data_IF_501491252489
#
_entry.id   IF_501491252489
#
_cell.length_a   1.000
_cell.length_b   1.000
_cell.length_c   1.000
_cell.angle_alpha   90.00
_cell.angle_beta   90.00
_cell.angle_gamma   90.00
#
_symmetry.space_group_name_H-M   'P 1'
#
loop_
_entity.id
_entity.type
_entity.pdbx_description
1 polymer ?
#
# COMPACT_ATOMS: atom_id res chain seq x y z
N UNK A 1 -12.80 34.04 9.97
CA UNK A 1 -13.28 33.26 10.60
C UNK A 1 -13.01 31.68 10.86
N UNK A 2 -12.05 31.74 11.70
CA UNK A 2 -10.92 30.24 11.50
C UNK A 2 -10.68 30.86 13.11
N UNK A 3 -11.44 30.97 14.24
CA UNK A 3 -11.44 31.23 15.29
C UNK A 3 -11.90 29.55 16.23
N UNK A 4 -10.99 28.94 16.73
CA UNK A 4 -10.80 28.33 17.80
C UNK A 4 -9.49 28.41 18.79
N UNK A 5 -10.59 28.92 19.38
CA UNK A 5 -9.42 29.77 20.82
C UNK A 5 -9.05 28.02 21.51
N UNK A 6 -7.99 27.47 21.65
CA UNK A 6 -7.36 26.35 22.55
C UNK A 6 -7.61 26.90 24.37
N UNK A 7 -7.89 25.96 24.98
CA UNK A 7 -8.45 26.24 26.28
C UNK A 7 -6.98 26.64 27.32
N UNK A 8 -6.84 27.36 28.01
CA UNK A 8 -5.27 27.97 28.65
C UNK A 8 -4.80 26.59 29.52
N UNK A 9 -4.17 25.99 29.05
CA UNK A 9 -3.24 25.02 29.82
C UNK A 9 -2.50 23.60 29.39
N UNK A 10 -2.32 23.59 28.23
CA UNK A 10 -1.65 22.98 27.45
C UNK A 10 -0.38 23.41 26.25
N UNK A 11 0.48 23.17 26.27
CA UNK A 11 1.86 23.52 25.57
C UNK A 11 1.00 23.49 23.85
N UNK A 12 0.78 24.80 22.87
CA UNK A 12 0.41 24.80 22.13
C UNK A 12 0.86 24.49 21.14
N UNK A 13 2.21 24.33 21.45
CA UNK A 13 3.22 23.37 20.53
C UNK A 13 3.25 21.73 20.43
N UNK A 14 2.51 21.44 21.43
CA UNK A 14 2.28 19.89 21.19
C UNK A 14 1.06 19.73 19.95
N UNK A 15 -0.08 20.52 20.11
CA UNK A 15 -1.19 20.57 18.96
C UNK A 15 -0.28 21.18 17.64
N UNK A 16 0.42 22.03 17.55
CA UNK A 16 1.10 21.85 15.98
C UNK A 16 1.91 20.95 15.74
N UNK A 17 2.90 20.03 16.39
CA UNK A 17 3.62 19.32 16.22
C UNK A 17 3.06 18.01 15.89
N UNK A 18 1.66 17.55 16.61
CA UNK A 18 0.86 16.78 16.00
C UNK A 18 -0.03 17.03 14.06
N UNK A 19 0.07 18.30 14.11
CA UNK A 19 -0.66 17.93 13.02
C UNK A 19 0.10 18.41 12.12
N UNK A 20 1.75 19.38 12.25
CA UNK A 20 2.57 18.22 10.98
C UNK A 20 2.73 17.55 11.03
N UNK A 21 2.82 16.06 11.95
CA UNK A 21 3.41 14.71 11.41
C UNK A 21 2.09 14.29 10.42
N UNK A 22 0.78 14.80 11.58
CA UNK A 22 -0.32 13.88 10.77
C UNK A 22 -0.35 14.19 9.27
N UNK A 23 -0.43 15.49 8.80
CA UNK A 23 -0.21 15.90 7.37
C UNK A 23 0.52 15.22 6.78
N UNK A 24 1.95 15.32 7.21
CA UNK A 24 2.98 14.28 6.19
C UNK A 24 2.58 12.64 5.91
N UNK A 25 1.46 12.24 6.78
CA UNK A 25 1.13 10.96 6.62
C UNK A 25 0.13 11.02 5.44
N UNK A 26 -0.69 11.70 5.77
CA UNK A 26 -1.63 11.80 4.95
C UNK A 26 -1.59 11.99 3.13
N UNK A 27 -0.33 12.85 3.19
CA UNK A 27 0.20 13.07 1.69
C UNK A 27 0.69 12.25 1.39
N UNK A 28 1.13 11.59 1.80
CA UNK A 28 1.88 10.21 1.55
C UNK A 28 1.13 9.17 1.09
N UNK A 29 -0.47 8.99 2.00
CA UNK A 29 -1.30 8.22 1.07
C UNK A 29 -2.23 8.88 0.20
N UNK A 30 -2.06 10.00 -0.21
CA UNK A 30 -2.48 10.57 -1.42
C UNK A 30 -1.37 10.24 -2.44
N UNK A 31 -0.35 10.35 -2.34
CA UNK A 31 0.90 10.01 -3.47
C UNK A 31 0.57 8.70 -4.36
N UNK A 32 0.55 7.84 -3.05
CA UNK A 32 0.20 5.99 -2.99
C UNK A 32 -0.92 5.89 -4.07
N UNK A 33 -2.02 6.52 -3.75
CA UNK A 33 -3.52 6.66 -4.36
C UNK A 33 -3.18 7.13 -5.88
N UNK A 34 -2.63 8.48 -5.83
CA UNK A 34 -2.15 8.94 -7.01
C UNK A 34 -0.95 8.16 -8.09
N UNK A 35 -0.34 7.30 -7.11
CA UNK A 35 0.66 6.51 -8.05
C UNK A 35 -0.20 4.86 -8.18
N UNK A 36 -1.30 4.65 -7.91
CA UNK A 36 -2.36 3.63 -8.09
C UNK A 36 -3.20 4.03 -9.35
N UNK A 37 -3.55 5.13 -9.62
CA UNK A 37 -4.18 5.74 -10.47
C UNK A 37 -3.28 5.70 -11.66
N UNK A 38 -2.43 6.47 -11.63
CA UNK A 38 -1.29 6.81 -12.31
C UNK A 38 -0.61 5.77 -13.17
N UNK A 39 -0.60 4.43 -12.55
CA UNK A 39 -0.12 3.71 -13.12
C UNK A 39 -1.34 2.60 -13.88
N UNK A 40 -2.63 2.91 -13.18
CA UNK A 40 -3.90 2.17 -14.17
C UNK A 40 -4.08 3.24 -15.39
N UNK A 41 -3.96 4.50 -15.46
CA UNK A 41 -4.48 5.25 -16.75
C UNK A 41 -3.03 5.12 -17.65
N UNK A 42 -1.70 5.23 -16.90
CA UNK A 42 -0.61 5.70 -17.54
C UNK A 42 -0.28 4.26 -18.50
N UNK A 43 -0.67 2.81 -17.44
CA UNK A 43 -0.35 1.45 -17.36
C UNK A 43 -1.21 1.34 -19.27
N UNK A 44 -2.42 2.10 -19.52
CA UNK A 44 -3.48 1.50 -20.32
C UNK A 44 -2.55 2.03 -21.68
N UNK A 45 -2.15 3.27 -21.45
CA UNK A 45 -1.31 4.17 -22.97
C UNK A 45 -0.11 3.04 -23.05
N UNK A 46 1.08 2.96 -22.17
CA UNK A 46 1.78 2.21 -22.06
C UNK A 46 1.84 0.73 -22.15
N UNK A 47 0.86 -0.13 -22.07
CA UNK A 47 0.37 -1.59 -22.40
C UNK A 47 0.54 -1.63 -24.09
N UNK A 48 -0.41 -0.71 -25.14
CA UNK A 48 0.10 -0.24 -26.39
C UNK A 48 1.37 -0.45 -26.58
N UNK A 49 2.83 0.24 -25.94
CA UNK A 49 3.82 -0.10 -26.01
C UNK A 49 4.29 -1.66 -25.59
N UNK A 50 4.47 -1.86 -24.89
CA UNK A 50 4.69 -2.58 -23.71
C UNK A 50 4.13 -4.08 -23.50
N UNK A 51 3.37 -4.92 -24.50
CA UNK A 51 2.11 -5.52 -24.61
C UNK A 51 2.00 -6.29 -23.21
N UNK A 52 3.81 -7.19 -22.91
CA UNK A 52 3.30 -7.97 -21.63
C UNK A 52 3.26 -8.06 -20.57
N UNK A 53 3.25 -6.40 -20.21
CA UNK A 53 2.92 -5.71 -18.85
C UNK A 53 1.70 -5.74 -18.24
N UNK A 54 0.73 -5.73 -18.71
CA UNK A 54 -0.74 -5.58 -18.83
C UNK A 54 -0.92 -6.22 -16.88
N UNK A 55 -1.04 -7.34 -17.44
CA UNK A 55 -1.60 -8.39 -16.10
C UNK A 55 -1.39 -7.70 -15.22
N UNK A 56 -0.18 -8.26 -14.71
CA UNK A 56 0.23 -7.62 -13.32
C UNK A 56 0.64 -6.32 -12.21
N UNK A 57 0.58 -5.72 -13.37
CA UNK A 57 0.65 -4.13 -13.03
C UNK A 57 -0.45 -3.43 -12.72
N UNK A 58 -1.66 -3.90 -13.47
CA UNK A 58 -3.03 -4.15 -13.25
C UNK A 58 -3.60 -4.61 -11.83
N UNK A 59 -2.76 -5.98 -11.50
CA UNK A 59 -3.35 -6.65 -10.22
C UNK A 59 -3.10 -5.58 -8.86
N UNK A 60 -1.28 -4.94 -9.45
CA UNK A 60 -0.40 -4.21 -8.21
C UNK A 60 -1.02 -2.94 -8.20
N UNK A 61 -1.51 -2.30 -8.98
CA UNK A 61 -2.24 -0.78 -8.74
C UNK A 61 -3.52 -1.06 -8.47
N UNK A 62 -4.45 -1.92 -8.49
CA UNK A 62 -5.54 -2.29 -7.55
C UNK A 62 -5.34 -2.35 -6.31
N UNK A 63 -4.57 -2.91 -6.12
CA UNK A 63 -4.16 -3.19 -4.57
C UNK A 63 -3.37 -1.68 -3.88
N UNK A 64 -2.41 -1.09 -4.57
CA UNK A 64 -1.94 0.03 -4.11
C UNK A 64 -3.25 1.19 -4.14
N UNK A 65 -4.39 1.12 -4.85
CA UNK A 65 -5.30 1.60 -5.33
C UNK A 65 -6.00 1.30 -3.70
N UNK A 66 -6.37 0.41 -3.72
CA UNK A 66 -7.42 0.04 -2.09
C UNK A 66 -6.81 0.35 -1.26
N UNK A 67 -5.47 -0.25 -0.85
CA UNK A 67 -4.99 0.57 0.35
C UNK A 67 -4.47 2.19 0.41
N UNK A 68 -3.65 2.58 -0.79
CA UNK A 68 -3.65 4.09 -0.39
C UNK A 68 -5.21 4.74 -0.01
N UNK A 69 -6.50 4.34 -1.00
CA UNK A 69 -7.37 4.91 -0.71
C UNK A 69 -7.95 4.93 1.18
N UNK A 70 -7.87 3.76 1.31
CA UNK A 70 -7.86 3.10 3.08
C UNK A 70 -6.69 4.38 3.79
N UNK A 71 -5.53 4.35 3.05
CA UNK A 71 -4.50 5.28 3.94
C UNK A 71 -4.91 6.60 3.82
N UNK A 72 -5.34 6.74 2.86
CA UNK A 72 -5.94 8.47 2.92
C UNK A 72 -7.12 8.96 3.55
N UNK A 73 -8.36 7.91 3.74
CA UNK A 73 -9.45 8.25 4.49
C UNK A 73 -8.91 8.19 5.91
N UNK A 74 -8.20 7.19 6.38
CA UNK A 74 -7.55 7.19 7.61
C UNK A 74 -6.71 8.71 8.27
N UNK A 75 -6.09 9.20 6.75
CA UNK A 75 -5.53 10.16 7.42
C UNK A 75 -6.51 11.80 7.63
N UNK A 76 -7.39 11.15 6.67
CA UNK A 76 -8.75 12.35 6.87
C UNK A 76 -8.71 12.22 8.58
N UNK A 77 -9.48 11.37 8.43
CA UNK A 77 -10.30 11.27 9.56
C UNK A 77 -9.32 11.56 11.16
N UNK A 78 -7.64 11.14 10.40
CA UNK A 78 -7.03 11.43 11.69
C UNK A 78 -6.69 13.08 12.00
N UNK A 79 -6.49 13.57 10.93
CA UNK A 79 -6.34 15.48 10.88
C UNK A 79 -7.74 16.10 11.57
N UNK A 80 -9.06 15.29 10.95
CA UNK A 80 -10.41 15.79 11.55
C UNK A 80 -10.27 15.53 13.20
N UNK A 81 -9.87 14.42 13.78
CA UNK A 81 -9.86 14.03 15.16
C UNK A 81 -9.39 15.12 15.97
N UNK A 82 -7.86 15.65 15.04
CA UNK A 82 -7.07 16.72 16.21
C UNK A 82 -8.02 17.62 16.53
N UNK A 83 -8.91 17.86 15.80
CA UNK A 83 -10.36 19.36 15.68
C UNK A 83 -11.29 18.87 16.45
N UNK A 84 -11.88 17.93 16.42
CA UNK A 84 -12.94 17.61 16.94
C UNK A 84 -13.37 17.11 17.96
N UNK A 85 -13.83 17.72 18.95
CA UNK A 85 -14.24 17.74 19.98
C UNK A 85 -15.40 16.73 20.35
N UNK A 86 -15.69 15.70 19.21
CA UNK A 86 -17.09 15.64 18.67
C UNK A 86 -16.73 13.75 19.12
N UNK A 87 -17.34 13.00 20.28
CA UNK A 87 -16.86 11.80 20.78
C UNK A 87 -17.30 10.91 19.24
N UNK A 88 -18.24 11.03 18.84
CA UNK A 88 -18.65 9.72 17.70
C UNK A 88 -17.27 9.70 16.95
N UNK A 89 -16.58 11.00 16.57
CA UNK A 89 -15.98 10.59 15.70
C UNK A 89 -14.30 9.87 15.98
N UNK A 90 -14.03 10.21 17.49
CA UNK A 90 -12.76 9.67 18.03
C UNK A 90 -12.58 8.28 17.89
N UNK A 91 -14.66 7.84 18.23
CA UNK A 91 -14.23 6.40 18.70
C UNK A 91 -14.54 5.44 17.13
N UNK A 92 -15.30 6.75 16.22
CA UNK A 92 -14.93 5.95 14.82
C UNK A 92 -13.71 5.91 14.38
N UNK A 93 -12.53 6.63 14.49
CA UNK A 93 -11.16 6.76 14.47
C UNK A 93 -10.62 4.84 15.12
N UNK A 94 -10.97 5.32 16.04
CA UNK A 94 -10.29 3.89 16.78
C UNK A 94 -11.04 2.70 16.35
N UNK A 95 -12.53 2.66 16.10
CA UNK A 95 -13.06 1.18 15.87
C UNK A 95 -12.27 0.56 14.47
N UNK A 96 -12.12 1.35 13.51
CA UNK A 96 -11.51 1.28 12.38
C UNK A 96 -9.88 1.18 12.59
N UNK A 97 -9.07 1.65 13.38
CA UNK A 97 -7.67 1.56 13.24
C UNK A 97 -8.00 0.32 13.75
N UNK A 98 -8.31 -0.49 15.04
CA UNK A 98 -8.69 -1.48 15.61
C UNK A 98 -9.21 -2.65 14.73
N UNK A 99 -9.47 -1.87 13.53
CA UNK A 99 -10.04 -3.36 12.31
C UNK A 99 -8.83 -3.28 11.60
N UNK A 100 -8.36 -2.44 10.94
CA UNK A 100 -7.01 -2.61 10.44
C UNK A 100 -5.96 -3.40 11.20
N UNK A 101 -5.16 -3.15 12.43
CA UNK A 101 -5.22 -4.00 13.21
C UNK A 101 -5.44 -5.43 13.52
N UNK A 102 -7.01 -5.74 13.37
CA UNK A 102 -7.29 -7.21 13.31
C UNK A 102 -7.21 -7.92 12.01
N UNK A 103 -7.27 -7.01 11.16
CA UNK A 103 -6.78 -7.87 9.70
C UNK A 103 -5.44 -8.39 9.35
N UNK A 104 -4.85 -7.50 9.92
CA UNK A 104 -3.12 -7.28 9.66
C UNK A 104 -2.74 -8.75 10.64
N UNK A 105 -3.26 -8.98 12.03
CA UNK A 105 -2.92 -10.16 12.86
C UNK A 105 -3.95 -11.43 12.14
N UNK A 106 -4.68 -11.20 11.75
CA UNK A 106 -5.61 -12.45 11.11
C UNK A 106 -4.93 -12.31 9.92
N UNK A 107 -4.56 -11.45 9.12
CA UNK A 107 -3.82 -12.23 7.92
C UNK A 107 -2.45 -12.89 8.21
N UNK A 108 -1.40 -12.34 9.34
CA UNK A 108 -0.24 -12.98 9.89
C UNK A 108 -0.51 -14.81 9.88
N UNK A 109 -1.53 -14.66 11.17
CA UNK A 109 -1.95 -15.89 11.56
C UNK A 109 -3.12 -17.25 10.34
N UNK A 110 -3.46 -16.55 9.71
CA UNK A 110 -4.08 -17.57 8.09
C UNK A 110 -2.73 -17.68 7.18
N UNK A 111 -1.75 -16.90 6.99
CA UNK A 111 -0.32 -17.32 6.59
C UNK A 111 0.53 -18.06 7.52
N UNK A 112 0.28 -18.07 8.00
CA UNK A 112 1.00 -19.22 8.88
C UNK A 112 0.84 -20.20 9.01
N UNK A 113 -0.85 -20.57 9.62
CA UNK A 113 -1.99 -21.77 9.36
C UNK A 113 -1.97 -22.55 7.74
N UNK A 114 -1.91 -22.01 7.07
CA UNK A 114 -2.18 -22.12 5.88
C UNK A 114 -0.81 -22.04 4.83
N UNK A 115 0.54 -22.04 5.52
CA UNK A 115 1.57 -22.06 4.36
C UNK A 115 1.78 -22.81 3.27
N UNK A 116 1.63 -24.14 3.87
CA UNK A 116 1.44 -25.03 2.37
C UNK A 116 0.69 -24.28 0.79
N UNK A 117 -0.68 -24.14 1.58
CA UNK A 117 -1.40 -23.67 0.51
C UNK A 117 -0.78 -22.78 0.16
N UNK A 118 -0.95 -21.41 0.67
CA UNK A 118 0.06 -19.80 0.37
C UNK A 118 1.07 -20.73 -0.29
N UNK A 119 2.10 -21.28 -0.11
CA UNK A 119 3.31 -21.58 -1.09
C UNK A 119 2.76 -22.00 -2.64
N UNK A 120 2.32 -23.00 -2.39
CA UNK A 120 1.68 -23.78 -3.58
C UNK A 120 0.92 -22.54 -4.27
N UNK A 121 0.02 -21.94 -3.91
CA UNK A 121 -0.53 -20.99 -4.79
C UNK A 121 0.35 -19.79 -4.82
N UNK A 122 1.75 -19.31 -4.82
CA UNK A 122 2.42 -18.42 -4.98
C UNK A 122 3.07 -19.04 -5.81
N UNK A 123 3.67 -20.05 -5.57
CA UNK A 123 4.46 -20.95 -6.52
C UNK A 123 3.49 -20.51 -7.98
N UNK A 124 2.48 -21.30 -7.96
CA UNK A 124 1.71 -21.31 -9.13
C UNK A 124 1.41 -20.42 -9.88
N UNK A 125 0.98 -18.86 -9.12
CA UNK A 125 1.17 -17.87 -9.74
C UNK A 125 2.64 -17.20 -10.45
N UNK A 126 3.21 -17.63 -9.87
CA UNK A 126 5.04 -16.99 -10.19
C UNK A 126 4.93 -18.02 -11.61
N UNK A 127 4.43 -19.08 -11.62
CA UNK A 127 5.48 -19.80 -12.80
C UNK A 127 4.14 -19.47 -13.80
N UNK A 128 2.88 -19.37 -13.29
CA UNK A 128 1.60 -18.79 -14.74
C UNK A 128 2.49 -17.61 -15.28
N UNK A 129 2.94 -16.34 -14.16
CA UNK A 129 3.58 -15.15 -14.92
C UNK A 129 5.02 -15.32 -15.54
N UNK A 130 5.68 -15.94 -15.19
CA UNK A 130 6.91 -16.46 -16.25
C UNK A 130 6.49 -16.69 -17.28
N UNK A 131 5.73 -17.99 -17.38
CA UNK A 131 5.36 -18.59 -18.57
C UNK A 131 4.74 -17.64 -19.94
N UNK A 132 3.64 -16.33 -19.18
CA UNK A 132 3.30 -15.59 -20.13
C UNK A 132 3.90 -14.45 -20.42
N UNK A 133 5.29 -13.92 -19.22
CA UNK A 133 5.57 -12.95 -19.37
C UNK A 133 6.89 -12.77 -19.71
N UNK A 134 7.84 -13.68 -19.23
CA UNK A 134 9.35 -14.34 -19.58
C UNK A 134 9.83 -14.19 -20.99
N UNK A 135 10.61 -12.96 -20.87
CA UNK A 135 10.95 -13.13 -22.45
C UNK A 135 12.35 -12.90 -22.87
N UNK A 136 13.32 -13.66 -21.31
CA UNK A 136 14.70 -14.17 -21.58
C UNK A 136 15.46 -13.18 -20.73
N UNK A 137 16.47 -13.80 -20.57
CA UNK A 137 17.66 -12.92 -19.72
C UNK A 137 18.31 -11.96 -20.46
N UNK A 138 18.18 -11.72 -21.56
CA UNK A 138 18.88 -10.68 -22.34
C UNK A 138 17.56 -9.55 -22.62
N UNK A 139 16.88 -9.83 -22.15
CA UNK A 139 15.29 -8.84 -22.44
C UNK A 139 15.55 -7.76 -21.69
N UNK A 140 15.13 -6.17 -21.84
CA UNK A 140 15.89 -4.83 -21.24
C UNK A 140 14.25 -4.49 -20.54
N UNK A 141 13.40 -5.50 -20.60
CA UNK A 141 12.06 -5.21 -20.09
C UNK A 141 11.80 -5.35 -18.80
N UNK A 142 11.63 -4.51 -17.91
CA UNK A 142 11.29 -4.34 -16.59
C UNK A 142 10.59 -5.70 -15.68
N UNK A 143 10.11 -6.25 -16.65
CA UNK A 143 9.27 -7.69 -15.93
C UNK A 143 10.47 -9.03 -15.72
N UNK A 144 11.39 -9.09 -16.63
CA UNK A 144 12.49 -10.11 -17.14
C UNK A 144 13.84 -9.50 -16.36
N UNK A 145 13.87 -8.14 -16.12
CA UNK A 145 14.86 -7.80 -14.94
C UNK A 145 14.23 -8.40 -13.72
N UNK A 146 13.40 -7.81 -13.62
CA UNK A 146 12.47 -8.13 -11.79
C UNK A 146 12.95 -9.57 -11.55
N UNK A 147 12.69 -10.35 -12.55
CA UNK A 147 12.54 -12.12 -12.25
C UNK A 147 14.18 -12.27 -12.56
N UNK A 148 14.77 -12.02 -13.27
CA UNK A 148 16.31 -12.01 -13.12
C UNK A 148 16.70 -11.96 -12.15
N UNK A 149 16.28 -10.97 -11.26
CA UNK A 149 16.81 -10.30 -10.11
C UNK A 149 16.74 -10.95 -9.03
N UNK A 150 15.35 -11.41 -8.85
CA UNK A 150 14.51 -12.51 -8.12
C UNK A 150 15.83 -13.75 -8.03
N UNK A 151 15.39 -14.24 -9.16
CA UNK A 151 16.34 -15.38 -9.44
C UNK A 151 18.05 -15.59 -9.37
N UNK A 152 18.64 -14.66 -8.91
CA UNK A 152 20.01 -14.29 -8.90
C UNK A 152 19.87 -14.24 -7.23
N UNK A 153 19.28 -13.64 -6.20
CA UNK A 153 18.75 -13.41 -5.23
C UNK A 153 18.67 -15.07 -4.48
N UNK A 154 17.65 -15.97 -4.90
CA UNK A 154 17.41 -17.07 -4.72
C UNK A 154 18.06 -17.65 -5.16
N UNK A 155 18.93 -17.91 -5.78
CA UNK A 155 19.81 -18.80 -6.35
C UNK A 155 21.28 -18.60 -4.63
N UNK A 156 21.68 -17.83 -4.82
CA UNK A 156 22.81 -17.35 -4.21
C UNK A 156 22.35 -17.33 -2.44
N UNK A 157 21.10 -17.14 -1.83
CA UNK A 157 20.83 -17.48 -0.75
C UNK A 157 20.54 -19.47 -0.63
N UNK A 158 20.83 -20.18 -1.79
CA UNK A 158 20.85 -21.46 -1.75
C UNK A 158 22.58 -22.08 -2.11
N UNK A 159 23.27 -21.22 -2.17
CA UNK A 159 24.47 -21.59 -1.85
C UNK A 159 25.09 -21.79 -0.47
N UNK A 160 24.76 -20.81 0.18
CA UNK A 160 24.87 -20.40 1.45
C UNK A 160 24.22 -21.10 2.85
#
# INVERSE_FOLDING_TARGET
MVHLFPPPGEPILVILTLWSISSSFQVSGLVLLGLGVWIRYGAANFVQVMGSFSAQLVTISYVCMCLGAILSLLGFIGCYGAWSKNRCLIMLYFFIVSMMFAAEVTGVIFILVYKDLVEVTIRGASKDSLRMSYMGPTAADPISTAWNTIMVHVSGLCEL
#
